data_IF_668209586231
#
_entry.id   IF_668209586231
#
_cell.length_a   1.000
_cell.length_b   1.000
_cell.length_c   1.000
_cell.angle_alpha   90.00
_cell.angle_beta   90.00
_cell.angle_gamma   90.00
#
_symmetry.space_group_name_H-M   'P 1'
#
loop_
_entity.id
_entity.type
_entity.pdbx_description
1 polymer ?
#
# COMPACT_ATOMS: atom_id res chain seq x y z
N UNK A 1 -17.97 14.04 -6.71
CA UNK A 1 -16.88 13.17 -6.33
C UNK A 1 -17.47 12.20 -5.78
N UNK A 2 -18.14 12.55 -4.45
CA UNK A 2 -18.27 11.16 -3.78
C UNK A 2 -19.62 10.48 -4.19
N UNK A 3 -20.21 11.23 -5.06
CA UNK A 3 -21.08 10.22 -5.83
C UNK A 3 -20.15 9.18 -6.84
N UNK A 4 -20.00 7.64 -6.66
CA UNK A 4 -19.10 7.07 -7.55
C UNK A 4 -17.96 6.53 -7.11
N UNK A 5 -17.48 6.82 -5.78
CA UNK A 5 -16.18 6.70 -5.22
C UNK A 5 -16.65 5.05 -4.16
N UNK A 6 -15.60 4.22 -4.84
CA UNK A 6 -15.78 3.15 -3.80
C UNK A 6 -13.97 2.87 -3.29
N UNK A 7 -14.37 3.34 -1.70
CA UNK A 7 -13.32 2.95 -1.33
C UNK A 7 -12.60 1.68 -1.41
N UNK A 8 -13.49 0.66 -1.00
CA UNK A 8 -13.18 -0.73 -0.75
C UNK A 8 -12.67 -1.25 -2.25
N UNK A 9 -13.36 -1.29 -3.04
CA UNK A 9 -12.39 -1.31 -4.71
C UNK A 9 -10.51 -0.46 -4.65
N UNK A 10 -10.86 0.98 -3.86
CA UNK A 10 -9.62 1.05 -4.05
C UNK A 10 -8.82 0.58 -3.25
N UNK A 11 -8.78 0.06 -1.74
CA UNK A 11 -8.30 -0.67 -0.82
C UNK A 11 -7.77 -1.73 -1.37
N UNK A 12 -8.53 -2.74 -2.35
CA UNK A 12 -8.24 -4.11 -3.10
C UNK A 12 -6.92 -3.74 -3.95
N UNK A 13 -7.22 -2.54 -5.07
CA UNK A 13 -6.30 -2.12 -5.83
C UNK A 13 -4.51 -2.04 -5.36
N UNK A 14 -4.91 -1.47 -3.35
CA UNK A 14 -3.57 -1.14 -3.12
C UNK A 14 -3.15 -2.31 -2.52
N UNK A 15 -3.78 -3.34 -2.18
CA UNK A 15 -2.98 -4.88 -1.70
C UNK A 15 -2.69 -5.55 -2.67
N UNK A 16 -3.54 -5.75 -4.23
CA UNK A 16 -3.26 -6.03 -5.44
C UNK A 16 -1.17 -5.35 -6.08
N UNK A 17 -1.16 -3.96 -5.80
CA UNK A 17 0.21 -3.29 -6.07
C UNK A 17 0.97 -3.36 -4.95
N UNK A 18 0.42 -3.86 -3.41
CA UNK A 18 1.82 -4.43 -2.47
C UNK A 18 1.99 -6.08 -3.13
N UNK A 19 1.49 -6.94 -3.33
CA UNK A 19 1.20 -7.95 -3.63
C UNK A 19 2.58 -8.25 -5.39
N UNK A 20 2.26 -7.37 -5.95
CA UNK A 20 2.65 -6.92 -7.44
C UNK A 20 4.34 -6.70 -7.01
N UNK A 21 4.58 -5.68 -6.12
CA UNK A 21 6.30 -5.39 -6.03
C UNK A 21 6.94 -6.47 -5.40
N UNK A 22 6.69 -7.21 -5.01
CA UNK A 22 7.24 -8.90 -4.42
C UNK A 22 7.34 -9.38 -5.41
N UNK A 23 6.43 -9.50 -6.70
CA UNK A 23 6.28 -10.36 -7.35
C UNK A 23 7.24 -9.74 -8.78
N UNK A 24 7.62 -9.13 -8.54
CA UNK A 24 8.55 -7.82 -10.03
C UNK A 24 9.98 -8.70 -9.90
N UNK A 25 10.12 -8.96 -10.93
CA UNK A 25 11.82 -9.09 -11.41
C UNK A 25 12.51 -7.56 -11.11
N UNK A 26 14.06 -7.98 -10.32
CA UNK A 26 14.80 -6.22 -10.36
C UNK A 26 15.65 -6.26 -11.90
N UNK A 27 15.37 -4.99 -12.08
CA UNK A 27 15.82 -5.13 -13.53
C UNK A 27 17.54 -5.10 -13.67
N UNK A 28 18.24 -5.14 -14.76
CA UNK A 28 19.46 -5.87 -14.87
C UNK A 28 20.55 -4.92 -14.40
N UNK A 29 20.33 -4.44 -13.14
CA UNK A 29 21.35 -3.38 -12.82
C UNK A 29 22.05 -3.64 -11.54
N UNK A 30 23.41 -3.02 -11.82
CA UNK A 30 24.48 -3.69 -10.57
C UNK A 30 24.32 -2.43 -10.21
N UNK A 31 25.39 -2.71 -8.76
CA UNK A 31 26.10 -1.51 -8.03
C UNK A 31 25.36 -0.65 -7.28
N UNK A 32 25.41 0.47 -6.95
CA UNK A 32 24.06 1.57 -6.51
C UNK A 32 23.20 1.67 -6.98
N UNK A 33 22.44 1.51 -8.33
CA UNK A 33 21.39 1.86 -8.98
C UNK A 33 21.00 0.28 -8.43
N UNK A 34 21.31 -1.01 -8.69
CA UNK A 34 20.40 -2.02 -8.01
C UNK A 34 20.12 -1.62 -6.32
N UNK A 35 20.49 -1.05 -5.77
CA UNK A 35 20.56 -0.81 -3.96
C UNK A 35 19.17 0.26 -4.25
N UNK A 36 18.99 1.18 -4.90
CA UNK A 36 18.44 2.07 -5.14
C UNK A 36 16.99 1.58 -5.42
N UNK A 37 16.61 0.70 -6.31
CA UNK A 37 15.65 0.17 -6.97
C UNK A 37 15.33 -0.95 -5.19
N UNK A 38 15.72 -1.56 -5.20
CA UNK A 38 15.57 -2.26 -3.83
C UNK A 38 14.90 -1.16 -2.27
N UNK A 39 15.64 -0.78 -2.40
CA UNK A 39 14.84 0.58 -1.58
C UNK A 39 13.68 1.43 -1.86
N UNK A 40 13.48 1.62 -3.06
CA UNK A 40 12.47 2.04 -3.63
C UNK A 40 11.00 1.16 -3.63
N UNK A 41 11.33 -0.44 -4.12
CA UNK A 41 10.83 -1.71 -4.22
C UNK A 41 10.52 -1.84 -2.29
N UNK A 42 11.04 -1.54 -1.33
CA UNK A 42 10.78 -1.38 0.20
C UNK A 42 9.77 -0.86 0.95
N UNK A 43 9.82 0.76 0.03
CA UNK A 43 8.77 2.24 0.55
C UNK A 43 7.40 1.63 -0.23
N UNK A 44 7.58 1.73 -1.50
CA UNK A 44 6.40 0.88 -2.14
C UNK A 44 5.62 0.02 -1.99
N UNK A 45 6.49 -1.15 -1.05
CA UNK A 45 5.62 -2.28 -0.78
C UNK A 45 5.53 -1.77 0.67
N UNK A 46 5.92 -1.20 1.63
CA UNK A 46 4.90 -0.25 2.30
C UNK A 46 4.15 0.13 2.61
N UNK A 47 4.17 1.14 1.43
CA UNK A 47 2.75 2.38 1.88
C UNK A 47 1.81 1.47 1.24
N UNK A 48 2.06 0.91 0.05
CA UNK A 48 1.02 0.02 -0.36
C UNK A 48 0.36 -1.10 0.58
N UNK A 49 1.11 -1.33 1.22
CA UNK A 49 0.44 -2.48 2.30
C UNK A 49 0.06 -1.70 3.10
N UNK A 50 0.73 -0.79 3.54
CA UNK A 50 -0.62 0.37 4.51
C UNK A 50 -1.66 0.76 4.46
N UNK A 51 -2.24 0.97 3.05
CA UNK A 51 -3.04 1.33 2.64
C UNK A 51 -4.08 0.44 2.08
N UNK A 52 -3.84 -0.79 1.46
CA UNK A 52 -4.25 -2.31 1.25
C UNK A 52 -5.05 -2.87 2.96
N UNK A 53 -4.62 -2.60 4.09
CA UNK A 53 -4.85 -2.96 5.33
C UNK A 53 -5.44 -2.04 5.80
N UNK A 54 -5.66 -0.73 6.04
CA UNK A 54 -6.43 -0.02 5.99
C UNK A 54 -8.13 -0.22 5.94
N UNK A 55 -9.05 0.22 7.03
CA UNK A 55 -10.69 0.37 7.01
C UNK A 55 -11.13 2.02 6.59
N UNK A 56 -11.69 1.51 5.82
CA UNK A 56 -11.73 3.19 5.07
C UNK A 56 -13.57 3.68 5.55
N UNK A 57 -13.43 4.62 5.90
CA UNK A 57 -15.58 5.02 6.53
C UNK A 57 -15.46 6.77 5.95
N UNK A 58 -16.39 6.68 5.35
CA UNK A 58 -16.80 7.93 4.86
C UNK A 58 -17.45 8.87 5.72
N UNK A 59 -17.18 10.06 6.62
CA UNK A 59 -17.64 10.94 7.45
C UNK A 59 -17.59 12.29 7.22
N UNK A 60 -18.84 13.16 7.28
CA UNK A 60 -18.89 14.67 6.38
C UNK A 60 -18.33 14.46 5.31
N UNK A 61 -18.34 13.18 4.37
CA UNK A 61 -17.63 14.04 2.97
C UNK A 61 -16.10 13.81 2.54
N UNK A 62 -15.77 13.38 4.25
CA UNK A 62 -14.35 12.74 3.92
C UNK A 62 -13.75 11.49 4.61
N UNK A 63 -13.17 10.55 3.06
CA UNK A 63 -12.69 9.80 3.47
C UNK A 63 -11.31 9.19 4.53
N UNK A 64 -12.04 8.47 5.88
CA UNK A 64 -11.13 8.60 6.84
C UNK A 64 -10.65 6.86 6.57
N UNK A 65 -9.28 6.95 6.68
CA UNK A 65 -8.76 5.73 6.45
C UNK A 65 -8.16 5.22 7.93
N UNK A 66 -8.44 4.43 8.64
CA UNK A 66 -7.73 3.76 9.92
C UNK A 66 -6.62 2.66 9.52
N UNK A 67 -5.41 2.43 10.27
CA UNK A 67 -4.40 1.31 10.17
C UNK A 67 -4.08 1.15 11.08
N UNK A 68 -4.29 0.06 11.93
CA UNK A 68 -3.86 -0.23 13.05
C UNK A 68 -2.26 -0.70 12.83
N UNK A 69 -2.44 0.11 13.88
CA UNK A 69 -0.41 0.08 13.66
C UNK A 69 0.21 -0.83 15.25
N UNK A 70 -0.69 -1.12 16.23
CA UNK A 70 -0.30 -1.55 17.50
C UNK A 70 0.74 -3.33 17.15
N UNK A 71 0.94 -3.19 17.91
CA UNK A 71 1.92 -5.02 17.73
C UNK A 71 0.85 -6.16 18.13
N UNK A 72 0.80 -6.87 17.28
CA UNK A 72 0.12 -8.63 17.51
C UNK A 72 -0.68 -9.27 18.53
N UNK A 73 0.48 -8.73 19.97
CA UNK A 73 0.28 -9.33 20.98
C UNK A 73 -1.29 -7.78 21.93
N UNK A 74 -1.15 -6.86 21.06
CA UNK A 74 -2.12 -5.76 21.67
C UNK A 74 -3.35 -5.94 20.57
N UNK A 75 -3.35 -6.47 19.43
CA UNK A 75 -4.66 -6.50 18.58
C UNK A 75 -5.72 -7.12 18.84
#
# INVERSE_FOLDING_TARGET
MAEGFDADAMIERFRERAEGVKRRNLPPVAGDERRHFLEQAQKDFQDFAMIGDAEATMEDGFLRLTIDLRPPEAR
#
